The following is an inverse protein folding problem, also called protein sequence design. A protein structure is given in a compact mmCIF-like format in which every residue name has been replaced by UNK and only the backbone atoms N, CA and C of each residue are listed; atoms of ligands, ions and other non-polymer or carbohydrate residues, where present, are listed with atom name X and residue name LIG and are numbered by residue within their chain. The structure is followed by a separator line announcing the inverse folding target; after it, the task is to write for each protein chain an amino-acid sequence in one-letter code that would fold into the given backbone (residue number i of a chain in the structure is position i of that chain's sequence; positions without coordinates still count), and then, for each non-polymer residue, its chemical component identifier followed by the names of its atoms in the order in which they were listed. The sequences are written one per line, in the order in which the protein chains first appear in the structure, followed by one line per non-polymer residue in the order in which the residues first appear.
data_IF_820667069373
#
_entry.id   IF_820667069373
#
_cell.length_a   1.000
_cell.length_b   1.000
_cell.length_c   1.000
_cell.angle_alpha   90.00
_cell.angle_beta   90.00
_cell.angle_gamma   90.00
#
_symmetry.space_group_name_H-M   'P 1'
#
loop_
_entity.id
_entity.type
_entity.pdbx_description
1 polymer ?
#
# COMPACT_ATOMS: atom_id res chain seq x y z
N UNK A 1 7.24 -5.04 4.61
CA UNK A 1 6.90 -5.59 5.77
C UNK A 1 8.23 -6.65 6.19
N UNK A 2 8.71 -7.55 4.78
CA UNK A 2 9.68 -8.08 5.32
C UNK A 2 11.27 -7.63 5.59
N UNK A 3 11.84 -6.38 4.95
CA UNK A 3 12.56 -5.56 5.14
C UNK A 3 12.52 -5.11 6.86
N UNK A 4 11.26 -4.69 7.10
CA UNK A 4 11.04 -4.03 9.19
C UNK A 4 11.67 -5.48 9.77
N UNK A 5 10.43 -6.43 9.21
CA UNK A 5 10.94 -7.62 10.10
C UNK A 5 11.92 -8.45 10.14
N UNK A 6 12.67 -8.17 9.06
CA UNK A 6 14.40 -9.04 9.07
C UNK A 6 15.34 -8.20 9.72
N UNK A 7 15.24 -6.53 9.32
CA UNK A 7 16.33 -5.90 10.18
C UNK A 7 15.56 -5.79 11.46
N UNK A 8 14.69 -6.07 12.11
CA UNK A 8 14.15 -6.24 13.41
C UNK A 8 14.61 -7.35 14.19
N UNK A 9 14.65 -8.58 13.46
CA UNK A 9 15.46 -9.95 13.81
C UNK A 9 16.70 -9.76 13.74
N UNK A 10 17.61 -8.97 12.78
CA UNK A 10 18.88 -9.22 13.27
C UNK A 10 19.08 -8.21 14.40
N UNK A 11 18.56 -7.39 15.13
CA UNK A 11 18.61 -6.54 16.49
C UNK A 11 18.98 -4.91 15.99
N UNK A 12 19.22 -4.72 14.28
CA UNK A 12 19.48 -3.47 13.77
C UNK A 12 18.30 -2.86 13.49
N UNK A 13 17.65 -2.29 15.10
CA UNK A 13 16.25 -1.20 15.01
C UNK A 13 16.30 0.09 14.70
N UNK A 14 17.05 0.56 14.37
CA UNK A 14 17.57 1.76 13.38
C UNK A 14 17.01 1.24 12.02
N UNK A 15 17.64 0.30 11.40
CA UNK A 15 17.26 -0.02 9.98
C UNK A 15 15.80 -0.29 9.99
N UNK A 16 15.50 -1.04 10.76
CA UNK A 16 13.76 -1.49 11.14
C UNK A 16 12.86 0.02 11.42
N UNK A 17 13.75 0.69 11.65
CA UNK A 17 12.56 1.90 12.24
C UNK A 17 12.33 2.47 10.79
N UNK A 18 13.86 2.63 9.98
CA UNK A 18 13.72 3.34 8.33
C UNK A 18 13.00 3.16 7.84
N UNK A 19 12.86 1.45 8.32
CA UNK A 19 11.76 1.03 6.92
C UNK A 19 10.31 0.76 7.30
N UNK A 20 10.46 0.81 8.36
CA UNK A 20 8.64 1.20 9.05
C UNK A 20 8.53 2.76 8.44
N UNK A 21 9.17 3.81 8.85
CA UNK A 21 8.73 5.27 8.25
C UNK A 21 8.33 4.85 7.01
N UNK A 22 9.37 4.18 5.72
CA UNK A 22 8.85 4.37 4.56
C UNK A 22 7.25 3.68 4.36
N UNK A 23 7.20 2.68 5.19
CA UNK A 23 6.03 1.82 4.79
C UNK A 23 4.87 2.95 5.48
N UNK A 24 5.10 3.66 6.41
CA UNK A 24 3.57 4.32 6.73
C UNK A 24 3.84 5.40 5.93
N UNK A 25 4.71 6.06 5.06
CA UNK A 25 4.57 6.73 4.13
C UNK A 25 3.66 6.13 2.91
N UNK A 26 3.71 4.94 2.78
CA UNK A 26 3.29 4.82 1.65
C UNK A 26 1.80 4.18 1.85
N UNK A 27 1.22 3.58 3.60
CA UNK A 27 0.24 3.34 3.78
C UNK A 27 -0.44 5.09 4.11
N UNK A 28 -0.05 6.12 4.30
CA UNK A 28 -1.02 6.88 4.46
C UNK A 28 -1.56 7.85 3.78
N UNK A 29 -1.28 7.41 2.62
CA UNK A 29 -2.16 7.81 1.30
C UNK A 29 -2.97 7.11 0.96
N UNK A 30 -3.12 6.20 1.47
CA UNK A 30 -4.86 5.13 1.18
C UNK A 30 -5.59 4.74 2.53
N UNK A 31 -4.93 5.25 3.30
CA UNK A 31 -5.72 4.99 4.80
C UNK A 31 -6.41 6.54 5.33
N UNK A 32 -6.03 7.47 5.06
CA UNK A 32 -6.54 8.78 5.20
C UNK A 32 -7.38 9.55 4.67
N UNK A 33 -7.98 8.63 3.71
CA UNK A 33 -8.44 9.57 2.18
C UNK A 33 -10.15 9.22 2.30
N UNK A 34 -10.65 8.15 3.33
CA UNK A 34 -12.28 7.95 4.06
C UNK A 34 -12.30 7.16 2.87
N UNK A 35 -11.55 6.69 2.11
CA UNK A 35 -12.04 5.40 1.09
C UNK A 35 -12.01 3.58 1.64
N UNK A 36 -12.96 2.93 1.07
CA UNK A 36 -13.30 1.63 1.49
C UNK A 36 -11.72 1.25 1.34
N UNK A 37 -11.24 0.90 2.56
CA UNK A 37 -10.25 -0.04 2.59
C UNK A 37 -9.71 -0.91 2.05
N UNK A 38 -10.13 -2.28 1.84
CA UNK A 38 -10.58 -3.57 1.15
C UNK A 38 -10.88 -3.28 0.15
N UNK A 39 -11.47 -2.48 -0.08
CA UNK A 39 -11.38 -1.99 -1.76
C UNK A 39 -10.14 -1.33 -2.54
N UNK A 40 -9.51 -0.25 -1.85
CA UNK A 40 -8.50 0.13 -1.86
C UNK A 40 -7.10 -0.81 -2.48
N UNK A 41 -7.07 -1.56 -1.14
CA UNK A 41 -6.11 -2.72 -0.68
C UNK A 41 -6.15 -3.68 -2.13
N UNK A 42 -7.12 -4.09 -2.43
CA UNK A 42 -7.78 -5.14 -3.52
C UNK A 42 -7.24 -4.33 -4.89
N UNK A 43 -7.55 -2.84 -5.48
CA UNK A 43 -7.89 -2.36 -6.39
C UNK A 43 -6.34 -2.06 -6.35
N UNK A 44 -5.29 -2.07 -5.46
CA UNK A 44 -4.04 -1.76 -6.02
C UNK A 44 -3.12 -3.29 -5.84
N UNK A 45 -3.18 -3.81 -5.22
CA UNK A 45 -3.16 -5.67 -5.93
C UNK A 45 -3.50 -5.88 -6.98
N UNK A 46 -3.96 -5.38 -7.52
CA UNK A 46 -4.44 -5.38 -9.19
C UNK A 46 -3.62 -4.53 -9.97
N UNK A 47 -3.44 -4.09 -9.93
CA UNK A 47 -2.26 -2.53 -10.36
C UNK A 47 -0.70 -3.24 -10.60
N UNK A 48 -0.35 -3.96 -9.47
CA UNK A 48 0.83 -3.96 -9.18
C UNK A 48 1.42 -5.22 -9.47
N UNK A 49 0.51 -6.05 -9.30
CA UNK A 49 0.79 -7.34 -10.00
C UNK A 49 0.10 -8.14 -11.21
N UNK A 50 -0.43 -6.86 -12.14
CA UNK A 50 -1.69 -7.89 -13.08
C UNK A 50 -2.47 -9.15 -12.73
N UNK A 51 -2.81 -8.85 -11.73
CA UNK A 51 -3.99 -10.08 -11.51
C UNK A 51 -4.97 -9.66 -11.15
N UNK A 52 -6.39 -10.05 -11.53
CA UNK A 52 -7.49 -9.56 -10.95
C UNK A 52 -7.95 -10.48 -9.53
N UNK A 53 -7.87 -9.83 -8.83
CA UNK A 53 -8.57 -10.39 -7.14
C UNK A 53 -9.79 -9.58 -7.01
N UNK A 54 -10.48 -9.15 -8.08
CA UNK A 54 -12.34 -9.25 -7.66
C UNK A 54 -12.55 -8.54 -6.80
N UNK A 55 -14.25 -7.89 -6.77
CA UNK A 55 -14.15 -6.67 -5.47
C UNK A 55 -14.39 -7.04 -4.65
N UNK A 56 -14.50 -6.13 -3.22
CA UNK A 56 -14.73 -7.03 -1.94
C UNK A 56 -15.88 -7.19 -2.01
N UNK A 57 -16.21 -7.90 -0.84
CA UNK A 57 -17.63 -8.62 -0.52
C UNK A 57 -17.51 -7.56 0.86
N UNK A 58 -19.38 -7.25 0.73
CA UNK A 58 -20.22 -6.42 1.57
C UNK A 58 -20.21 -6.88 2.77
N UNK A 59 -19.95 -5.84 3.62
CA UNK A 59 -20.10 -4.54 3.73
C UNK A 59 -19.52 -3.80 2.95
N UNK A 60 -18.10 -4.01 2.93
CA UNK A 60 -17.00 -3.69 2.26
C UNK A 60 -17.30 -3.06 1.17
N UNK A 61 -17.16 -1.84 0.71
CA UNK A 61 -17.87 -1.40 -0.61
C UNK A 61 -16.56 -1.05 -1.67
N UNK A 62 -16.66 -1.41 -3.13
CA UNK A 62 -15.70 -1.09 -4.46
C UNK A 62 -14.92 0.04 -4.11
N UNK A 63 -14.24 0.52 -4.95
CA UNK A 63 -14.01 2.41 -5.57
C UNK A 63 -14.69 2.52 -6.62
N UNK A 64 -15.44 3.78 -6.34
CA UNK A 64 -15.52 4.37 -7.85
C UNK A 64 -14.66 4.81 -8.88
N UNK A 65 -14.77 4.71 -9.95
CA UNK A 65 -13.73 5.04 -11.07
C UNK A 65 -13.01 6.74 -10.42
N UNK A 66 -13.62 7.60 -10.10
CA UNK A 66 -12.62 8.63 -9.36
C UNK A 66 -11.51 8.47 -8.23
N UNK A 67 -12.28 7.67 -7.09
CA UNK A 67 -11.30 6.90 -6.68
C UNK A 67 -10.55 6.18 -6.89
N UNK A 68 -10.74 5.41 -7.80
CA UNK A 68 -9.44 4.58 -8.80
C UNK A 68 -8.38 4.89 -9.29
N UNK A 69 -9.20 6.57 -10.08
CA UNK A 69 -8.22 7.06 -10.61
C UNK A 69 -7.28 7.81 -9.65
N UNK A 70 -7.22 8.53 -8.49
CA UNK A 70 -7.20 8.92 -7.15
C UNK A 70 -6.03 8.16 -6.79
N UNK A 71 -5.82 6.89 -6.70
CA UNK A 71 -5.80 5.93 -6.20
C UNK A 71 -4.15 5.49 -7.12
N UNK A 72 -4.42 5.37 -8.23
CA UNK A 72 -3.75 5.24 -9.39
C UNK A 72 -2.52 6.53 -9.45
N UNK A 73 -2.97 7.78 -9.62
CA UNK A 73 -2.43 8.75 -9.64
C UNK A 73 -1.23 8.83 -7.85
N UNK A 74 -2.10 8.35 -6.99
CA UNK A 74 -1.08 8.64 -5.41
C UNK A 74 -0.14 7.10 -5.57
N UNK A 75 -0.62 6.14 -6.45
CA UNK A 75 0.34 4.83 -6.31
C UNK A 75 1.74 4.94 -7.59
N UNK A 76 1.16 5.82 -8.17
CA UNK A 76 2.85 6.42 -9.62
C UNK A 76 3.43 7.24 -8.34
N UNK A 77 3.27 7.96 -7.81
CA UNK A 77 4.22 8.99 -6.96
C UNK A 77 5.01 8.21 -5.72
N UNK A 78 4.11 7.08 -5.58
CA UNK A 78 5.09 6.43 -4.22
C UNK A 78 5.85 5.49 -5.00
N UNK A 79 5.82 4.91 -6.32
CA UNK A 79 6.57 3.72 -6.96
C UNK A 79 8.35 4.12 -6.74
N UNK A 80 8.65 5.51 -6.93
CA UNK A 80 9.88 5.17 -6.18
C UNK A 80 10.01 5.01 -4.83
N UNK A 81 9.64 5.18 -4.32
CA UNK A 81 9.89 4.86 -2.62
C UNK A 81 9.56 2.94 -2.35
N UNK A 82 8.82 2.45 -3.22
CA UNK A 82 8.57 1.20 -3.11
C UNK A 82 10.21 0.65 -3.71
N UNK A 83 10.40 0.96 -4.77
CA UNK A 83 11.54 0.30 -5.79
C UNK A 83 13.27 0.62 -4.65
N UNK A 84 13.03 2.02 -3.83
CA UNK A 84 14.19 1.55 -2.65
C UNK A 84 14.13 0.43 -1.61
N UNK A 85 13.35 0.02 -1.43
CA UNK A 85 12.68 -0.90 -0.06
C UNK A 85 12.45 -2.03 -0.39
N UNK A 86 13.07 -2.11 -2.07
CA UNK A 86 12.98 -4.09 -2.83
C UNK A 86 14.86 -4.51 -2.59
#
# INVERSE_FOLDING_TARGET
YLAVWESFQQGDIRAAQEHQRTLTRLHAPFFNVGFPWLGTVKFIVSEVSGIEVGSPRRPNLSLSEEQKKEVRERLHKLQPLVEKTR
#
